data_IF_152778815600
#
_entry.id   IF_152778815600
#
_cell.length_a   1.000
_cell.length_b   1.000
_cell.length_c   1.000
_cell.angle_alpha   90.00
_cell.angle_beta   90.00
_cell.angle_gamma   90.00
#
_symmetry.space_group_name_H-M   'P 1'
#
loop_
_entity.id
_entity.type
_entity.pdbx_description
1 polymer ?
#
# COMPACT_ATOMS: atom_id res chain seq x y z
N UNK A 1 24.58 13.95 11.64
CA UNK A 1 23.71 15.01 11.91
C UNK A 1 22.57 14.56 13.09
N UNK A 2 22.43 15.52 14.12
CA UNK A 2 21.27 15.10 14.84
C UNK A 2 20.12 15.49 14.64
N UNK A 3 19.14 14.72 13.67
CA UNK A 3 18.14 15.07 13.56
C UNK A 3 16.64 14.29 13.95
N UNK A 4 15.75 15.38 14.27
CA UNK A 4 14.58 14.81 15.46
C UNK A 4 14.00 14.90 14.37
N UNK A 5 12.97 13.93 14.32
CA UNK A 5 12.08 13.06 13.59
C UNK A 5 10.68 13.14 14.10
N UNK A 6 9.74 13.57 13.40
CA UNK A 6 7.98 13.62 14.43
C UNK A 6 7.24 12.41 13.32
N UNK A 7 6.79 11.61 13.91
CA UNK A 7 5.69 10.39 13.44
C UNK A 7 4.20 10.58 14.36
N UNK A 8 3.39 10.67 13.37
CA UNK A 8 1.78 10.96 13.37
C UNK A 8 1.25 9.57 13.41
N UNK A 9 0.37 8.64 14.47
CA UNK A 9 -0.60 7.57 13.90
C UNK A 9 -1.95 8.16 14.34
N UNK A 10 -2.63 7.91 13.77
CA UNK A 10 -3.88 8.67 13.55
C UNK A 10 -5.26 7.14 13.32
N UNK A 11 -5.50 6.80 14.51
CA UNK A 11 -6.62 5.48 14.36
C UNK A 11 -7.67 6.35 14.17
N UNK A 12 -8.17 5.77 12.77
CA UNK A 12 -9.30 6.33 11.27
C UNK A 12 -8.75 5.91 10.24
N UNK A 13 -9.97 6.62 9.41
CA UNK A 13 -10.82 6.03 7.96
C UNK A 13 -10.05 7.55 7.14
N UNK A 14 -9.03 6.51 6.80
CA UNK A 14 -8.36 7.50 5.63
C UNK A 14 -8.62 8.33 4.64
N UNK A 15 -10.20 8.22 4.34
CA UNK A 15 -10.81 8.34 3.31
C UNK A 15 -10.73 10.61 3.53
N UNK A 16 -10.40 10.83 4.70
CA UNK A 16 -10.29 11.83 4.89
C UNK A 16 -9.34 12.04 5.87
N UNK A 17 -8.62 12.84 5.80
CA UNK A 17 -7.37 13.47 6.16
C UNK A 17 -6.93 14.27 6.78
N UNK A 18 -7.99 15.44 7.54
CA UNK A 18 -8.50 16.75 8.39
C UNK A 18 -7.24 16.96 9.14
N UNK A 19 -6.03 15.93 9.61
CA UNK A 19 -5.19 16.26 10.04
C UNK A 19 -3.96 16.69 9.73
N UNK A 20 -3.81 16.78 8.10
CA UNK A 20 -2.65 16.78 7.21
C UNK A 20 -3.22 17.85 6.51
N UNK A 21 -2.04 19.12 6.58
CA UNK A 21 -2.36 20.39 5.76
C UNK A 21 -1.94 19.71 4.23
N UNK A 22 -2.32 20.89 3.41
CA UNK A 22 -2.47 20.60 1.86
C UNK A 22 -0.72 20.61 1.35
N UNK A 23 -0.33 20.22 0.65
CA UNK A 23 1.03 20.32 0.29
C UNK A 23 2.19 19.47 1.29
N UNK A 24 1.77 18.96 2.14
CA UNK A 24 2.91 19.21 3.27
C UNK A 24 3.50 17.19 3.06
N UNK A 25 2.70 16.51 2.60
CA UNK A 25 3.65 15.36 2.48
C UNK A 25 4.17 15.18 1.12
N UNK A 26 5.18 14.50 1.54
CA UNK A 26 6.91 14.37 0.38
C UNK A 26 6.40 13.00 -0.45
N UNK A 27 6.52 12.00 0.11
CA UNK A 27 6.13 10.65 -0.55
C UNK A 27 5.23 9.84 -0.04
N UNK A 28 4.63 8.90 -0.34
CA UNK A 28 3.28 7.80 0.05
C UNK A 28 4.23 6.59 0.02
N UNK A 29 3.92 5.92 1.06
CA UNK A 29 4.27 4.16 0.62
C UNK A 29 3.54 3.92 1.38
N UNK A 30 2.78 2.45 0.56
CA UNK A 30 1.32 1.86 1.13
C UNK A 30 1.27 1.00 0.31
N UNK A 31 0.27 0.36 1.34
CA UNK A 31 -0.41 -1.42 0.46
C UNK A 31 -1.65 -1.58 1.32
N UNK A 32 -2.71 -0.54 0.28
CA UNK A 32 -3.95 -0.67 0.84
C UNK A 32 -4.87 -2.16 0.39
N UNK A 33 -5.70 -2.47 1.05
CA UNK A 33 -6.93 -3.54 1.17
C UNK A 33 -7.56 -3.98 -0.51
N UNK A 34 -6.40 -4.87 -0.65
CA UNK A 34 -6.90 -5.85 -1.99
C UNK A 34 -8.14 -5.92 -2.43
N UNK A 35 -8.77 -5.07 -3.44
CA UNK A 35 -9.94 -5.50 -4.36
C UNK A 35 -10.50 -6.83 -4.41
N UNK A 36 -11.17 -7.72 -4.37
CA UNK A 36 -11.35 -9.00 -4.29
C UNK A 36 -10.69 -10.41 -3.88
N UNK A 37 -9.80 -9.49 -2.70
CA UNK A 37 -8.70 -10.81 -1.86
C UNK A 37 -10.12 -10.64 -0.83
N UNK A 38 -10.20 -12.10 -0.17
CA UNK A 38 -11.21 -12.34 0.12
C UNK A 38 -11.47 -11.97 1.89
N UNK A 39 -10.05 -11.82 2.46
CA UNK A 39 -9.64 -11.02 4.10
C UNK A 39 -10.29 -9.96 4.00
N UNK A 40 -10.55 -9.15 2.94
CA UNK A 40 -11.02 -7.55 2.90
C UNK A 40 -12.22 -7.55 2.81
N UNK A 41 -13.09 -8.62 2.19
CA UNK A 41 -14.26 -8.39 2.18
C UNK A 41 -15.48 -7.52 3.41
N UNK A 42 -15.13 -8.01 4.15
CA UNK A 42 -16.03 -7.64 5.67
C UNK A 42 -15.42 -6.12 5.56
N UNK A 43 -14.54 -5.56 5.62
CA UNK A 43 -13.76 -4.82 5.75
C UNK A 43 -14.71 -3.79 4.66
N UNK A 44 -14.79 -4.10 3.29
CA UNK A 44 -15.44 -3.46 1.95
C UNK A 44 -16.81 -3.00 2.53
N UNK A 45 -17.28 -4.42 2.95
CA UNK A 45 -18.75 -4.53 3.15
C UNK A 45 -19.20 -3.04 4.42
N UNK A 46 -18.45 -3.08 4.98
CA UNK A 46 -18.27 -2.35 6.71
C UNK A 46 -18.64 -0.59 6.02
N UNK A 47 -17.29 -0.55 4.99
CA UNK A 47 -16.94 0.77 4.88
C UNK A 47 -18.07 1.34 3.13
N UNK A 48 -18.90 0.22 2.98
CA UNK A 48 -19.99 0.41 1.57
C UNK A 48 -21.08 -0.60 1.90
N UNK A 49 -21.73 -0.47 2.67
CA UNK A 49 -23.08 -1.00 2.81
C UNK A 49 -23.99 -1.72 0.79
N UNK A 50 -23.49 -1.25 -0.01
CA UNK A 50 -23.85 -1.33 -1.12
C UNK A 50 -23.27 -2.90 -1.65
N UNK A 51 -21.99 -3.16 -1.22
CA UNK A 51 -21.42 -4.46 -1.36
C UNK A 51 -22.04 -5.72 -0.64
N UNK A 52 -22.08 -5.48 0.35
CA UNK A 52 -22.70 -6.68 0.91
C UNK A 52 -24.35 -6.68 0.62
N UNK A 53 -24.99 -5.65 0.33
CA UNK A 53 -26.49 -5.54 -0.79
C UNK A 53 -26.28 -6.86 -1.67
N UNK A 54 -25.49 -6.61 -2.44
CA UNK A 54 -25.09 -7.12 -4.16
C UNK A 54 -24.56 -8.48 -3.83
N UNK A 55 -23.56 -8.90 -2.64
CA UNK A 55 -23.16 -10.01 -2.56
C UNK A 55 -24.35 -10.54 -1.82
N UNK A 56 -25.35 -10.70 -1.20
CA UNK A 56 -26.20 -11.38 -1.05
C UNK A 56 -27.27 -11.69 -2.33
N UNK A 57 -27.36 -10.60 -3.22
CA UNK A 57 -28.29 -11.30 -4.20
C UNK A 57 -27.61 -11.76 -4.82
N UNK A 58 -26.15 -11.98 -5.43
CA UNK A 58 -25.45 -13.02 -5.45
C UNK A 58 -25.62 -14.56 -5.40
N UNK A 59 -25.62 -15.06 -4.32
CA UNK A 59 -25.97 -16.07 -3.64
C UNK A 59 -27.17 -16.84 -3.77
N UNK A 60 -28.30 -16.09 -4.31
CA UNK A 60 -29.04 -16.51 -4.78
C UNK A 60 -29.78 -16.20 -6.64
N UNK A 61 -28.55 -15.70 -6.77
CA UNK A 61 -29.11 -15.59 -8.46
C UNK A 61 -28.96 -16.98 -9.16
N UNK A 62 -29.67 -17.06 -10.09
CA UNK A 62 -29.08 -18.09 -11.18
C UNK A 62 -28.90 -17.89 -12.20
N UNK A 63 -29.12 -16.60 -12.75
CA UNK A 63 -28.94 -16.32 -13.92
C UNK A 63 -27.13 -16.23 -13.95
N UNK A 64 -26.14 -16.73 -14.93
CA UNK A 64 -25.15 -16.13 -14.71
C UNK A 64 -24.47 -15.30 -15.32
N UNK A 65 -25.51 -14.72 -16.20
CA UNK A 65 -24.66 -13.84 -16.75
C UNK A 65 -25.24 -12.17 -15.49
N UNK A 66 -26.59 -12.55 -15.04
CA UNK A 66 -26.59 -11.19 -13.98
C UNK A 66 -25.63 -11.70 -12.77
N UNK A 67 -25.29 -12.70 -12.77
CA UNK A 67 -23.98 -12.54 -11.62
C UNK A 67 -23.18 -12.39 -12.05
N UNK A 68 -21.93 -12.57 -12.89
CA UNK A 68 -20.94 -12.30 -13.35
C UNK A 68 -21.23 -10.32 -13.48
N UNK A 69 -22.75 -9.78 -14.01
CA UNK A 69 -22.44 -7.81 -14.01
C UNK A 69 -22.57 -8.06 -12.62
N UNK A 70 -23.06 -8.38 -11.04
CA UNK A 70 -23.07 -8.31 -10.06
C UNK A 70 -21.60 -8.49 -9.05
N UNK A 71 -20.54 -9.24 -10.09
CA UNK A 71 -19.04 -9.85 -9.53
C UNK A 71 -18.34 -8.51 -9.71
N UNK A 72 -18.43 -7.85 -10.87
CA UNK A 72 -18.05 -6.84 -11.39
C UNK A 72 -18.69 -5.49 -10.85
N UNK A 73 -19.23 -5.41 -10.75
CA UNK A 73 -19.87 -4.28 -9.97
C UNK A 73 -19.43 -3.88 -8.68
N UNK A 74 -19.41 -5.11 -7.64
CA UNK A 74 -18.87 -5.17 -6.51
C UNK A 74 -17.15 -5.04 -6.52
N UNK A 75 -16.60 -5.48 -7.57
CA UNK A 75 -14.99 -5.09 -7.97
C UNK A 75 -15.05 -3.52 -7.58
N UNK A 76 -15.90 -2.96 -8.88
CA UNK A 76 -15.92 -1.65 -9.06
C UNK A 76 -15.98 -0.76 -7.76
N UNK A 77 -17.06 -0.97 -7.08
CA UNK A 77 -17.14 -0.41 -6.01
C UNK A 77 -16.23 -0.28 -4.86
N UNK A 78 -15.59 -1.59 -4.19
CA UNK A 78 -14.59 -1.55 -3.59
C UNK A 78 -13.52 -0.56 -3.91
N UNK A 79 -12.83 -0.62 -5.57
CA UNK A 79 -12.43 0.60 -5.79
C UNK A 79 -12.87 1.98 -5.16
N UNK A 80 -14.37 2.24 -6.04
CA UNK A 80 -14.39 3.15 -5.72
C UNK A 80 -14.59 3.83 -3.71
N UNK A 81 -14.66 2.86 -3.02
CA UNK A 81 -15.01 3.18 -1.88
C UNK A 81 -13.23 3.45 -1.36
N UNK A 82 -12.13 3.29 -2.05
CA UNK A 82 -11.02 3.74 -1.66
C UNK A 82 -10.73 5.02 -2.36
N UNK A 83 -11.35 5.36 -3.52
CA UNK A 83 -11.02 6.43 -4.54
C UNK A 83 -10.72 7.59 -3.66
N UNK A 84 -11.95 7.84 -2.62
CA UNK A 84 -11.60 9.44 -1.58
C UNK A 84 -10.61 9.51 -0.74
N UNK A 85 -10.10 8.31 -0.17
CA UNK A 85 -8.19 7.75 -0.17
C UNK A 85 -7.01 8.56 -1.26
N UNK A 86 -7.25 8.07 -2.21
CA UNK A 86 -6.56 8.48 -3.68
C UNK A 86 -7.03 10.49 -3.59
N UNK A 87 -7.74 10.71 -3.46
CA UNK A 87 -8.14 12.27 -3.75
C UNK A 87 -7.47 13.19 -2.59
N UNK A 88 -7.36 12.53 -1.29
CA UNK A 88 -6.73 13.07 -0.27
C UNK A 88 -5.28 12.98 -0.12
N UNK A 89 -4.74 12.09 -0.77
CA UNK A 89 -2.89 11.57 -1.25
C UNK A 89 -3.08 12.52 -1.73
N UNK A 90 -3.79 13.22 -3.40
CA UNK A 90 -3.13 14.12 -4.12
C UNK A 90 -3.34 15.80 -3.40
N UNK A 91 -4.33 16.13 -2.61
CA UNK A 91 -4.24 17.51 -1.82
C UNK A 91 -2.99 17.64 -0.86
N UNK A 92 -2.98 16.36 -0.19
CA UNK A 92 -1.84 16.22 1.34
C UNK A 92 -0.60 16.54 0.34
N UNK A 93 -0.51 15.98 -1.04
CA UNK A 93 1.06 15.69 -1.39
C UNK A 93 1.64 17.39 -1.94
N UNK A 94 2.56 17.04 -1.81
CA UNK A 94 3.36 18.60 -2.55
C UNK A 94 4.24 18.58 -3.85
N UNK A 95 3.64 19.52 -4.48
CA UNK A 95 3.76 19.59 -6.21
C UNK A 95 5.17 18.66 -6.45
N UNK A 96 5.17 17.88 -7.07
CA UNK A 96 6.76 17.08 -7.31
C UNK A 96 6.48 15.89 -6.46
N UNK A 97 5.44 15.39 -5.32
CA UNK A 97 5.58 14.21 -4.26
C UNK A 97 5.67 13.37 -5.16
N UNK A 98 6.01 11.98 -4.40
CA UNK A 98 6.19 10.43 -5.46
C UNK A 98 4.61 9.83 -4.58
N UNK A 99 4.13 9.00 -5.27
CA UNK A 99 2.89 8.13 -4.12
C UNK A 99 3.65 6.64 -4.82
N UNK A 100 3.56 5.28 -4.22
CA UNK A 100 4.23 4.28 -4.16
C UNK A 100 3.27 3.53 -3.45
N UNK A 101 2.19 2.92 -4.01
CA UNK A 101 1.58 1.48 -4.11
C UNK A 101 1.62 -0.07 -4.17
N UNK A 102 1.88 -0.46 -3.30
CA UNK A 102 2.52 -2.04 -3.60
C UNK A 102 0.24 -2.95 -3.52
N UNK A 103 0.36 -3.02 -4.65
CA UNK A 103 -0.89 -3.89 -4.87
C UNK A 103 -0.61 -5.12 -5.91
N UNK A 104 -1.45 -6.01 -5.54
CA UNK A 104 -1.31 -7.39 -6.14
C UNK A 104 -2.84 -7.63 -6.49
N UNK A 105 -2.73 -8.31 -8.01
CA UNK A 105 -4.27 -8.44 -8.51
C UNK A 105 -4.62 -9.99 -8.14
N UNK A 106 -6.02 -10.11 -8.10
CA UNK A 106 -7.00 -11.28 -7.53
C UNK A 106 -7.15 -12.19 -8.53
N UNK A 107 -7.26 -13.59 -8.50
CA UNK A 107 -8.46 -14.49 -9.05
C UNK A 107 -9.07 -15.24 -7.89
N UNK A 108 -10.50 -14.92 -7.91
CA UNK A 108 -10.91 -15.15 -7.44
C UNK A 108 -12.27 -16.44 -7.95
N UNK A 109 -12.71 -17.43 -7.64
CA UNK A 109 -13.85 -18.00 -7.97
C UNK A 109 -15.31 -17.75 -7.20
N UNK A 110 -16.80 -17.07 -7.87
CA UNK A 110 -17.66 -16.77 -7.18
C UNK A 110 -18.84 -17.46 -7.44
N UNK A 111 -19.45 -18.34 -6.72
CA UNK A 111 -20.69 -19.06 -7.33
C UNK A 111 -20.31 -19.74 -8.66
N UNK A 112 -18.87 -20.40 -8.63
CA UNK A 112 -18.64 -20.88 -10.01
C UNK A 112 -18.67 -20.44 -11.35
N UNK A 113 -18.00 -18.65 -10.99
CA UNK A 113 -17.67 -18.08 -11.91
C UNK A 113 -16.37 -17.76 -11.61
N UNK A 114 -14.98 -17.99 -12.47
CA UNK A 114 -13.75 -17.45 -11.92
C UNK A 114 -13.50 -16.26 -13.04
N UNK A 115 -12.57 -15.65 -12.48
CA UNK A 115 -12.13 -14.08 -13.13
C UNK A 115 -10.77 -13.87 -11.89
N UNK A 116 -10.19 -13.03 -13.21
CA UNK A 116 -8.83 -12.34 -12.83
C UNK A 116 -9.66 -11.35 -12.51
N UNK A 117 -9.34 -10.18 -11.44
CA UNK A 117 -9.22 -8.52 -10.77
C UNK A 117 -8.05 -7.90 -11.01
N UNK A 118 -8.15 -6.95 -12.12
CA UNK A 118 -6.64 -6.46 -12.87
C UNK A 118 -6.64 -5.19 -11.57
N UNK A 119 -6.38 -5.35 -10.30
CA UNK A 119 -6.54 -4.51 -9.46
C UNK A 119 -5.40 -3.02 -10.21
N UNK A 120 -4.56 -3.67 -10.06
CA UNK A 120 -2.92 -2.36 -10.77
C UNK A 120 -3.77 -1.53 -11.61
N UNK A 121 -4.32 -2.23 -12.36
CA UNK A 121 -4.76 -1.42 -13.41
C UNK A 121 -6.01 -0.02 -13.12
N UNK A 122 -6.73 -0.86 -12.53
CA UNK A 122 -8.01 0.10 -12.00
C UNK A 122 -7.40 0.85 -10.71
N UNK A 123 -6.38 1.17 -9.94
CA UNK A 123 -5.45 2.45 -9.67
C UNK A 123 -5.00 3.24 -10.46
N UNK A 124 -4.28 2.92 -11.75
CA UNK A 124 -3.62 3.44 -12.62
C UNK A 124 -4.73 4.32 -13.00
N UNK A 125 -5.59 3.70 -13.46
CA UNK A 125 -6.93 4.43 -13.74
C UNK A 125 -7.31 5.82 -13.15
N UNK A 126 -7.69 5.29 -11.71
CA UNK A 126 -8.26 6.44 -10.76
C UNK A 126 -6.96 7.26 -10.75
N UNK A 127 -5.52 6.94 -10.69
CA UNK A 127 -4.71 8.19 -10.33
C UNK A 127 -4.37 9.33 -11.64
N UNK A 128 -4.61 8.50 -12.70
CA UNK A 128 -4.62 9.60 -14.02
C UNK A 128 -5.43 10.35 -14.01
N UNK A 129 -7.03 9.30 -13.58
CA UNK A 129 -8.41 10.93 -13.84
C UNK A 129 -8.08 12.03 -12.75
N UNK A 130 -7.48 11.24 -11.50
CA UNK A 130 -7.08 12.55 -10.30
C UNK A 130 -5.91 13.90 -10.77
N UNK A 131 -5.30 13.21 -11.96
CA UNK A 131 -4.60 13.95 -12.36
C UNK A 131 -2.85 13.64 -11.89
N UNK A 132 -2.39 12.86 -11.61
CA UNK A 132 -1.43 12.13 -11.28
C UNK A 132 -0.74 11.63 -12.74
N UNK A 133 0.66 11.81 -12.92
CA UNK A 133 1.96 10.87 -13.98
C UNK A 133 1.94 9.87 -13.34
N UNK A 134 1.76 8.90 -14.26
CA UNK A 134 2.27 7.71 -14.00
C UNK A 134 3.97 7.72 -14.74
N UNK A 135 4.39 7.14 -14.02
CA UNK A 135 5.72 6.51 -13.94
C UNK A 135 6.01 5.24 -14.05
N UNK A 136 7.33 4.15 -14.43
CA UNK A 136 7.91 2.92 -14.42
C UNK A 136 7.41 2.58 -13.09
N UNK A 137 6.51 1.62 -13.24
CA UNK A 137 6.28 0.47 -11.74
C UNK A 137 7.33 -0.83 -11.62
N UNK A 138 7.28 -1.01 -10.46
CA UNK A 138 8.44 -2.28 -10.54
C UNK A 138 7.37 -3.48 -10.36
N UNK A 139 7.65 -4.49 -10.60
CA UNK A 139 7.50 -6.08 -10.31
C UNK A 139 7.79 -6.32 -9.25
N UNK A 140 7.73 -6.95 -8.38
CA UNK A 140 8.23 -7.50 -7.01
C UNK A 140 7.70 -9.33 -7.12
N UNK A 141 8.40 -9.76 -7.61
CA UNK A 141 8.51 -11.38 -7.98
C UNK A 141 8.65 -11.65 -6.22
N UNK A 142 7.57 -12.71 -6.20
CA UNK A 142 7.77 -13.01 -4.73
C UNK A 142 8.23 -14.32 -4.59
N UNK A 143 9.54 -14.45 -4.42
CA UNK A 143 9.54 -16.18 -4.31
C UNK A 143 9.47 -17.12 -3.38
N UNK A 144 8.09 -17.84 -4.15
CA UNK A 144 7.38 -18.38 -3.23
C UNK A 144 7.79 -20.06 -3.27
N UNK A 145 7.75 -20.40 -2.18
CA UNK A 145 8.09 -22.50 -2.32
C UNK A 145 7.03 -22.87 -2.87
N UNK A 146 5.21 -22.55 -3.16
CA UNK A 146 4.61 -23.55 -3.48
C UNK A 146 3.77 -22.40 -4.56
N UNK A 147 3.84 -23.31 -6.23
CA UNK A 147 3.15 -22.41 -6.38
C UNK A 147 1.61 -22.31 -6.46
N UNK A 148 0.75 -21.12 -5.80
CA UNK A 148 -0.34 -20.55 -5.76
C UNK A 148 -1.12 -22.06 -6.43
N UNK A 149 -2.32 -22.24 -5.43
CA UNK A 149 -3.22 -23.79 -5.73
C UNK A 149 -3.44 -24.12 -7.29
N UNK A 150 -3.29 -24.38 -7.83
CA UNK A 150 -3.39 -24.90 -9.10
C UNK A 150 -4.62 -24.38 -10.17
N UNK A 151 -4.52 -23.53 -11.14
CA UNK A 151 -5.82 -22.70 -11.76
C UNK A 151 -6.13 -23.57 -12.65
N UNK A 152 -7.19 -24.27 -13.26
CA UNK A 152 -7.48 -24.37 -14.78
C UNK A 152 -7.52 -26.16 -14.44
N UNK A 153 -7.32 -26.62 -15.65
CA UNK A 153 -7.13 -28.37 -15.79
C UNK A 153 -6.02 -28.52 -15.92
N UNK A 154 -5.09 -28.36 -15.57
CA UNK A 154 -3.26 -28.77 -15.11
C UNK A 154 -2.75 -28.56 -16.29
N UNK A 155 -2.27 -30.25 -16.49
CA UNK A 155 -1.34 -30.25 -18.09
C UNK A 155 -2.42 -30.77 -19.00
N UNK A 156 -3.57 -29.95 -19.26
CA UNK A 156 -4.54 -30.28 -20.05
C UNK A 156 -4.58 -28.88 -20.90
N UNK A 157 -3.99 -28.42 -21.99
CA UNK A 157 -4.40 -27.67 -22.52
C UNK A 157 -5.86 -27.61 -23.21
N UNK A 158 -6.89 -26.55 -23.68
CA UNK A 158 -6.30 -25.07 -23.59
C UNK A 158 -6.74 -24.61 -22.28
N UNK A 159 -7.49 -25.03 -20.58
CA UNK A 159 -8.26 -24.53 -20.17
C UNK A 159 -6.97 -24.47 -18.72
N UNK A 160 -5.69 -24.23 -18.99
CA UNK A 160 -4.82 -23.42 -17.51
C UNK A 160 -4.48 -22.42 -17.53
N UNK A 161 -4.08 -21.75 -16.28
CA UNK A 161 -4.07 -20.48 -16.16
C UNK A 161 -2.83 -20.40 -15.55
N UNK A 162 -2.54 -18.82 -16.22
CA UNK A 162 -0.92 -18.77 -15.60
C UNK A 162 -1.06 -18.09 -14.00
N UNK A 163 0.20 -18.59 -13.17
CA UNK A 163 -0.18 -18.23 -11.58
C UNK A 163 0.45 -16.58 -11.63
N UNK A 164 -0.50 -16.11 -10.60
CA UNK A 164 0.17 -14.88 -10.31
C UNK A 164 1.19 -14.83 -9.37
N UNK A 165 2.48 -14.52 -9.54
CA UNK A 165 3.48 -14.36 -9.10
C UNK A 165 4.74 -13.73 -8.29
N UNK A 166 3.76 -12.13 -9.01
CA UNK A 166 4.09 -10.74 -8.91
C UNK A 166 2.90 -9.69 -8.33
N UNK A 167 3.50 -8.81 -7.45
CA UNK A 167 3.32 -7.90 -6.90
C UNK A 167 3.52 -6.19 -7.74
N UNK A 168 3.02 -5.54 -7.53
CA UNK A 168 3.24 -4.42 -8.53
C UNK A 168 2.99 -3.02 -7.91
N UNK A 169 4.63 -2.53 -7.71
CA UNK A 169 4.96 -1.56 -7.37
C UNK A 169 4.55 -0.15 -7.89
N UNK A 170 3.48 0.69 -7.71
CA UNK A 170 2.97 1.22 -8.78
C UNK A 170 3.21 2.54 -8.25
N UNK A 171 3.69 3.65 -9.28
CA UNK A 171 4.74 4.80 -9.00
C UNK A 171 3.98 5.74 -9.92
N UNK A 172 3.56 7.35 -8.99
CA UNK A 172 3.02 7.88 -9.59
C UNK A 172 3.55 9.42 -9.04
N UNK A 173 3.24 11.00 -9.77
CA UNK A 173 4.09 11.52 -9.01
C UNK A 173 2.81 12.81 -9.49
N UNK A 174 3.02 13.81 -8.63
CA UNK A 174 1.96 15.49 -8.34
C UNK A 174 2.95 16.16 -9.74
N UNK A 175 2.29 16.60 -10.48
CA UNK A 175 2.90 17.27 -11.51
C UNK A 175 4.23 17.45 -11.65
N UNK A 176 4.89 18.35 -11.69
CA UNK A 176 6.52 18.05 -12.45
C UNK A 176 7.19 17.89 -11.27
N UNK A 177 8.74 17.10 -11.40
CA UNK A 177 9.72 17.15 -10.69
C UNK A 177 9.94 17.91 -9.54
N UNK A 178 10.10 17.37 -7.95
CA UNK A 178 10.90 18.70 -6.82
C UNK A 178 12.04 19.14 -7.39
N UNK A 179 12.26 20.94 -6.99
CA UNK A 179 13.51 21.16 -7.19
C UNK A 179 13.90 21.42 -6.16
N UNK A 180 15.64 21.73 -6.08
CA UNK A 180 16.17 21.76 -4.91
C UNK A 180 17.20 22.47 -5.01
N UNK A 181 17.57 23.35 -4.16
CA UNK A 181 18.68 24.04 -4.41
C UNK A 181 20.09 23.66 -4.86
N UNK A 182 21.02 24.07 -5.15
CA UNK A 182 22.49 23.95 -5.66
C UNK A 182 23.12 23.17 -4.71
N UNK A 183 23.53 22.00 -4.38
CA UNK A 183 24.17 21.51 -3.28
C UNK A 183 23.75 21.85 -2.18
N UNK A 184 22.32 21.19 -1.84
CA UNK A 184 21.13 21.27 -0.95
C UNK A 184 22.09 20.05 -0.11
N UNK A 185 22.17 20.01 1.93
CA UNK A 185 23.21 19.24 2.13
C UNK A 185 22.55 17.96 2.61
N UNK A 186 21.02 18.25 2.45
CA UNK A 186 20.22 17.40 2.98
C UNK A 186 19.79 16.00 2.00
N UNK A 187 19.59 16.49 0.71
CA UNK A 187 19.94 15.74 -0.67
C UNK A 187 20.99 14.77 -1.03
N UNK A 188 22.70 16.00 -0.67
CA UNK A 188 23.39 14.94 -0.98
C UNK A 188 23.34 13.58 0.40
N UNK A 189 23.06 14.36 1.42
CA UNK A 189 23.29 13.56 2.84
C UNK A 189 22.04 11.93 2.46
N UNK A 190 21.10 12.20 1.55
CA UNK A 190 20.15 11.18 1.38
C UNK A 190 20.76 10.43 -0.32
N UNK A 191 21.96 10.78 -0.27
CA UNK A 191 22.73 9.80 -1.79
C UNK A 191 22.34 8.58 -1.49
N UNK A 192 21.71 7.60 -2.48
CA UNK A 192 22.40 6.13 -2.61
C UNK A 192 23.72 6.05 -3.40
N UNK A 193 24.48 4.90 -3.41
CA UNK A 193 25.26 4.33 -3.65
C UNK A 193 25.28 3.39 -5.52
N UNK A 194 25.96 3.19 -6.05
CA UNK A 194 25.88 3.22 -7.48
C UNK A 194 25.21 1.53 -7.32
N UNK A 195 25.80 1.14 -6.47
CA UNK A 195 25.44 -0.60 -6.29
C UNK A 195 23.77 -0.47 -6.13
N UNK A 196 23.19 0.26 -5.00
CA UNK A 196 21.55 0.50 -4.48
C UNK A 196 21.33 0.97 -5.81
N UNK A 197 21.70 1.74 -6.53
CA UNK A 197 20.83 2.75 -7.52
C UNK A 197 20.68 1.43 -8.66
N UNK A 198 21.53 0.82 -9.20
CA UNK A 198 21.60 0.01 -10.21
C UNK A 198 20.77 -1.49 -9.63
N UNK A 199 20.82 -1.56 -8.39
CA UNK A 199 19.68 -2.57 -7.89
C UNK A 199 18.17 -2.19 -8.10
N UNK A 200 17.90 -1.02 -6.72
CA UNK A 200 16.70 -0.24 -6.67
C UNK A 200 15.82 0.01 -7.90
N UNK A 201 16.64 0.44 -9.05
CA UNK A 201 16.09 0.77 -10.08
C UNK A 201 15.67 -0.09 -11.49
N UNK A 202 15.77 -1.13 -11.01
CA UNK A 202 15.52 -2.64 -12.09
C UNK A 202 14.03 -2.57 -11.72
N UNK A 203 13.99 -2.84 -13.39
CA UNK A 203 12.03 -2.98 -13.24
C UNK A 203 11.31 -4.46 -12.19
N UNK A 204 12.18 -5.25 -11.80
CA UNK A 204 11.80 -6.66 -11.47
C UNK A 204 12.99 -6.47 -10.10
N UNK A 205 11.82 -6.95 -9.26
CA UNK A 205 12.47 -6.83 -7.71
C UNK A 205 12.26 -8.35 -7.57
N UNK A 206 13.66 -9.60 -7.32
CA UNK A 206 13.02 -11.06 -6.82
C UNK A 206 13.92 -11.11 -5.68
N UNK A 207 14.96 -10.49 -5.02
CA UNK A 207 16.04 -10.34 -4.30
C UNK A 207 15.10 -10.23 -2.54
N UNK A 208 13.76 -10.10 -2.85
CA UNK A 208 12.74 -9.62 -1.45
C UNK A 208 11.52 -11.06 -0.83
N UNK A 209 12.23 -11.37 0.02
CA UNK A 209 11.09 -12.53 0.32
C UNK A 209 9.97 -11.53 1.22
N UNK A 210 9.00 -12.44 0.64
CA UNK A 210 7.98 -11.76 1.56
C UNK A 210 7.86 -12.21 3.20
N UNK A 211 7.14 -11.42 3.88
CA UNK A 211 6.88 -11.62 5.40
C UNK A 211 5.86 -12.86 5.54
N UNK A 212 6.09 -13.34 7.17
CA UNK A 212 4.97 -14.32 7.61
C UNK A 212 3.47 -13.48 8.02
N UNK A 213 2.74 -14.32 6.80
CA UNK A 213 1.25 -13.41 6.88
C UNK A 213 0.60 -13.52 8.30
N UNK A 214 0.87 -14.39 9.05
CA UNK A 214 0.10 -14.49 10.41
C UNK A 214 1.00 -14.08 11.55
N UNK A 215 0.26 -12.82 12.48
CA UNK A 215 1.40 -12.20 13.57
C UNK A 215 0.78 -13.15 14.49
N UNK A 216 2.04 -13.49 15.63
CA UNK A 216 1.67 -14.73 16.30
C UNK A 216 0.64 -14.16 17.61
N UNK A 217 0.93 -12.57 17.84
CA UNK A 217 -0.21 -12.35 19.12
C UNK A 217 -1.45 -11.68 18.49
N UNK A 218 -2.02 -11.75 17.52
CA UNK A 218 -3.43 -11.56 17.09
C UNK A 218 -3.63 -12.41 16.10
N UNK A 219 -3.11 -13.99 15.91
CA UNK A 219 -3.34 -15.16 15.39
C UNK A 219 -4.72 -14.80 14.42
N UNK A 220 -4.11 -13.89 13.50
CA UNK A 220 -4.77 -13.18 12.01
C UNK A 220 -3.48 -12.98 10.99
N UNK A 221 -3.71 -12.71 9.96
CA UNK A 221 -3.41 -11.99 8.27
C UNK A 221 -3.21 -11.01 8.98
N UNK A 222 -1.77 -9.79 9.01
CA UNK A 222 -1.70 -8.84 8.83
C UNK A 222 -1.08 -8.28 7.52
N UNK A 223 -1.38 -9.21 6.30
CA UNK A 223 -0.77 -8.56 4.93
C UNK A 223 0.39 -7.29 5.04
N UNK A 224 1.05 -7.64 5.88
CA UNK A 224 2.31 -6.59 6.31
C UNK A 224 3.57 -6.96 4.69
N UNK A 225 4.13 -6.19 4.04
CA UNK A 225 5.08 -6.44 3.33
C UNK A 225 6.38 -6.16 4.26
N UNK A 226 7.60 -6.67 3.53
CA UNK A 226 8.39 -6.93 3.81
C UNK A 226 9.45 -5.61 4.32
N UNK A 227 9.97 -5.03 5.13
CA UNK A 227 10.80 -3.73 5.60
C UNK A 227 11.45 -3.10 4.44
N UNK A 228 11.85 -3.75 3.61
CA UNK A 228 12.97 -4.09 2.34
C UNK A 228 11.93 -2.71 1.26
N UNK A 229 10.87 -3.26 1.13
CA UNK A 229 10.54 -2.51 0.27
C UNK A 229 10.20 -1.23 0.74
N UNK A 230 9.62 -0.56 1.38
CA UNK A 230 9.85 1.16 1.91
C UNK A 230 10.97 1.12 2.60
N UNK A 231 11.74 0.50 2.75
CA UNK A 231 13.25 0.88 3.08
C UNK A 231 14.07 1.62 1.38
N UNK A 232 13.92 0.70 0.84
CA UNK A 232 13.78 1.30 -0.98
C UNK A 232 13.17 2.47 -1.21
N UNK A 233 12.04 2.15 -1.01
CA UNK A 233 11.06 3.03 -2.21
C UNK A 233 11.37 4.68 -1.26
N UNK A 234 11.41 4.50 0.11
CA UNK A 234 11.82 5.90 0.95
C UNK A 234 13.28 6.68 0.46
N UNK A 235 13.99 5.25 0.31
CA UNK A 235 15.49 5.99 -0.23
C UNK A 235 15.81 6.85 -1.49
N UNK A 236 14.68 5.79 -2.15
CA UNK A 236 14.49 6.07 -3.76
C UNK A 236 13.71 7.54 -4.21
N UNK A 237 12.96 7.96 -3.14
CA UNK A 237 12.25 8.97 -3.52
C UNK A 237 11.44 9.86 -2.35
N UNK A 238 12.37 9.86 -1.34
CA UNK A 238 12.68 10.79 -0.37
C UNK A 238 13.82 11.32 0.33
N UNK A 239 14.13 12.93 0.78
CA UNK A 239 15.35 12.88 1.22
C UNK A 239 15.21 13.15 3.07
N UNK A 240 16.62 12.83 3.53
CA UNK A 240 16.44 13.50 5.02
C UNK A 240 15.54 14.06 5.14
N UNK A 241 14.24 14.27 6.65
CA UNK A 241 13.80 15.54 6.73
C UNK A 241 11.91 15.03 6.11
N UNK A 242 11.83 14.85 5.24
CA UNK A 242 11.04 14.81 4.25
C UNK A 242 9.92 14.03 5.08
N UNK A 243 8.55 14.37 5.24
CA UNK A 243 7.28 13.45 5.43
C UNK A 243 6.99 12.23 4.40
N UNK A 244 7.15 11.27 5.29
CA UNK A 244 6.06 9.88 4.34
C UNK A 244 4.95 9.49 5.11
N UNK A 245 3.62 9.29 4.33
CA UNK A 245 2.30 9.11 4.42
C UNK A 245 2.16 7.59 4.36
N UNK A 246 1.64 6.92 4.82
CA UNK A 246 0.99 5.43 4.89
C UNK A 246 0.06 5.80 5.48
N UNK A 247 -1.68 5.59 4.13
CA UNK A 247 -3.10 5.81 4.44
C UNK A 247 -3.52 4.19 5.06
N UNK A 248 -2.81 3.36 5.51
CA UNK A 248 -3.23 1.93 5.55
C UNK A 248 -2.28 1.51 6.16
N UNK A 249 -1.74 1.91 7.50
CA UNK A 249 -0.12 1.42 7.99
C UNK A 249 -0.14 0.23 8.45
N UNK A 250 -1.67 -0.40 9.00
CA UNK A 250 -1.41 -2.25 9.56
C UNK A 250 -0.26 -2.09 10.37
N UNK A 251 0.51 -2.21 10.56
CA UNK A 251 1.78 -3.23 11.82
C UNK A 251 2.40 -1.92 11.37
N UNK A 252 2.37 -0.94 11.21
CA UNK A 252 3.85 0.23 11.08
C UNK A 252 4.90 -0.07 10.52
N UNK A 253 5.06 -0.72 9.80
CA UNK A 253 6.07 -0.99 8.85
C UNK A 253 6.96 0.49 8.15
N UNK A 254 5.83 1.09 7.94
CA UNK A 254 6.61 2.17 7.16
C UNK A 254 6.98 3.15 8.23
N UNK A 255 6.51 3.70 9.31
CA UNK A 255 6.45 4.30 10.21
C UNK A 255 7.87 3.94 10.59
N UNK A 256 8.18 2.61 11.24
CA UNK A 256 9.51 2.13 11.43
C UNK A 256 10.79 2.05 10.52
N UNK A 257 10.25 2.22 9.16
CA UNK A 257 11.48 2.64 8.02
C UNK A 257 11.84 3.86 7.78
N UNK A 258 10.74 4.67 8.27
CA UNK A 258 10.97 5.96 8.32
C UNK A 258 11.85 6.59 9.11
N UNK A 259 11.47 6.30 10.92
CA UNK A 259 12.08 6.38 11.49
C UNK A 259 13.42 6.52 11.54
N UNK A 260 14.07 4.53 11.25
CA UNK A 260 15.23 4.79 10.93
C UNK A 260 16.26 5.39 9.56
N UNK A 261 15.29 5.98 8.95
CA UNK A 261 16.39 6.75 7.95
C UNK A 261 15.96 7.85 8.63
N UNK A 262 15.73 8.61 9.09
CA UNK A 262 15.34 10.18 9.60
C UNK A 262 14.55 10.99 8.43
N UNK A 263 13.51 10.57 8.27
CA UNK A 263 12.06 10.72 7.91
C UNK A 263 11.16 11.00 8.78
N UNK A 264 10.24 11.63 8.54
CA UNK A 264 8.79 12.33 9.48
C UNK A 264 8.29 11.18 9.08
N UNK A 265 6.98 11.03 9.63
CA UNK A 265 5.70 10.08 9.24
C UNK A 265 4.28 10.58 9.69
N UNK A 266 3.58 9.87 8.69
CA UNK A 266 2.03 10.46 9.12
C UNK A 266 1.55 8.81 8.88
N UNK A 267 0.64 8.14 9.97
CA UNK A 267 -0.08 7.24 9.21
C UNK A 267 -0.94 6.57 9.88
N UNK A 268 -2.09 6.12 8.87
CA UNK A 268 -3.59 5.74 8.87
C UNK A 268 -4.00 4.73 9.35
N UNK A 269 -4.85 4.18 10.39
CA UNK A 269 -5.02 2.86 10.48
C UNK A 269 -6.52 2.79 11.08
N UNK A 270 -7.32 1.80 10.26
CA UNK A 270 -9.08 2.21 11.00
C UNK A 270 -8.86 0.86 12.27
N UNK A 271 -8.21 -0.01 12.38
CA UNK A 271 -7.84 -1.04 13.69
C UNK A 271 -7.28 -0.43 14.76
N UNK A 272 -7.90 -0.17 15.74
CA UNK A 272 -7.29 0.33 16.83
C UNK A 272 -6.10 -0.65 17.99
N UNK A 273 -7.06 -1.68 17.47
CA UNK A 273 -6.62 -3.17 18.37
C UNK A 273 -5.07 -3.53 18.03
N UNK A 274 -4.03 -2.98 16.67
CA UNK A 274 -3.11 -2.82 16.56
C UNK A 274 -1.88 -2.31 17.24
N UNK A 275 -2.37 -1.00 17.96
CA UNK A 275 -1.64 0.09 18.48
C UNK A 275 -0.72 -0.95 19.35
N UNK A 276 -0.69 -1.64 20.29
CA UNK A 276 0.40 -2.56 21.09
C UNK A 276 1.18 -3.11 19.80
N UNK A 277 0.88 -3.51 18.85
CA UNK A 277 1.76 -3.89 17.85
C UNK A 277 2.68 -2.87 17.21
N UNK A 278 1.92 -1.70 16.48
CA UNK A 278 2.69 -0.83 16.26
C UNK A 278 4.01 -0.37 17.10
N UNK A 279 3.12 0.18 18.31
CA UNK A 279 3.91 -0.20 19.53
C UNK A 279 5.31 -0.52 19.96
N UNK A 280 5.23 -1.51 19.43
CA UNK A 280 6.96 -2.69 19.86
C UNK A 280 7.29 -2.64 18.78
N UNK A 281 6.70 -2.60 17.23
CA UNK A 281 7.51 -2.74 15.94
C UNK A 281 8.03 -1.24 15.35
N UNK A 282 7.37 -0.24 15.57
CA UNK A 282 8.65 1.03 15.91
C UNK A 282 9.31 1.17 17.12
N UNK A 283 9.19 1.04 18.31
CA UNK A 283 10.23 0.91 19.34
C UNK A 283 10.44 1.47 20.43
N UNK A 284 9.29 1.93 20.62
CA UNK A 284 8.51 3.19 21.73
C UNK A 284 9.19 3.07 22.77
N UNK A 285 9.21 1.62 23.20
CA UNK A 285 9.86 1.55 24.62
C UNK A 285 11.10 1.30 24.57
N UNK A 286 12.28 0.73 23.04
CA UNK A 286 13.27 0.43 23.00
C UNK A 286 13.52 1.69 22.42
N UNK A 287 14.38 2.72 23.27
CA UNK A 287 14.90 4.01 22.86
C UNK A 287 15.89 3.05 22.35
N UNK A 288 16.21 3.12 21.01
CA UNK A 288 17.09 2.87 20.11
C UNK A 288 18.34 3.54 20.03
N UNK A 289 19.81 3.62 20.98
CA UNK A 289 20.88 4.30 20.82
C UNK A 289 20.91 5.04 19.49
N UNK A 290 21.11 6.28 19.66
CA UNK A 290 21.65 7.23 17.94
C UNK A 290 20.16 7.87 17.35
N UNK A 291 18.77 7.67 17.78
CA UNK A 291 17.55 7.82 17.21
C UNK A 291 16.73 8.91 17.91
N UNK A 292 16.73 10.22 17.29
CA UNK A 292 15.86 11.04 17.99
C UNK A 292 15.02 11.23 17.53
N UNK A 293 13.62 10.59 18.32
CA UNK A 293 12.37 10.73 17.25
C UNK A 293 10.80 10.93 18.02
N UNK A 294 9.97 11.72 18.14
CA UNK A 294 8.32 11.63 19.11
C UNK A 294 7.66 11.11 18.16
N UNK A 295 6.62 10.25 18.94
CA UNK A 295 5.19 10.12 18.53
C UNK A 295 4.27 10.27 19.10
N UNK A 296 3.72 10.46 18.31
CA UNK A 296 1.61 11.58 18.81
C UNK A 296 0.94 10.33 18.21
N UNK A 297 0.06 9.46 19.22
CA UNK A 297 -1.20 9.23 18.71
C UNK A 297 -2.45 9.77 19.13
N UNK A 298 -3.34 9.78 17.73
CA UNK A 298 -4.26 10.37 17.40
C UNK A 298 -5.47 9.57 17.03
N UNK A 299 -6.63 9.94 18.08
CA UNK A 299 -8.06 8.77 17.76
C UNK A 299 -9.41 9.68 17.17
N UNK A 300 -10.03 8.82 16.29
CA UNK A 300 -10.78 9.83 15.68
C UNK A 300 -11.94 9.34 16.41
N UNK A 301 -12.86 10.05 16.91
CA UNK A 301 -14.00 9.65 17.34
C UNK A 301 -14.90 9.28 15.75
#
# INVERSE_FOLDING_TARGET
>A
MDIKTNHKIIFGDSRKMDEIDDESVHLVVTSPPYPMIEMWDDLFKSLNPKIEKIWKNIENEEDEEKKEKNIIKIYNLMHETLLPTWEEIYRVLVPGGIVCINIGDATRKINGIFRLFPNHSKIIEHFEKIGFVTLPYILWKKPTNKPNAFLGSGFLPPNAYVTLDVEFILIFRKGKPRKFKPKDPLRYASAYTKEERDKWFSQIWEDIRGDKQIHPKIERRTASYPEEIPRRLIRMFSIIGDTVLDPFLGTGTTTKVAIELKRNSIGYEIDENLKPIIEEKIGIKQRRLGLNFEVEFIYRK
#
